data_IF_007341139188
#
_entry.id   IF_007341139188
#
_cell.length_a   1.000
_cell.length_b   1.000
_cell.length_c   1.000
_cell.angle_alpha   90.00
_cell.angle_beta   90.00
_cell.angle_gamma   90.00
#
_symmetry.space_group_name_H-M   'P 1'
#
loop_
_entity.id
_entity.type
_entity.pdbx_description
1 polymer ?
#
# COMPACT_ATOMS: atom_id res chain seq x y z
N UNK A 1 -22.00 -80.52 -3.45
CA UNK A 1 -22.80 -79.50 -3.29
C UNK A 1 -22.69 -77.88 -3.25
N UNK A 2 -22.69 -77.47 -4.58
CA UNK A 2 -22.52 -75.92 -5.36
C UNK A 2 -21.62 -75.12 -4.17
N UNK A 3 -20.58 -74.18 -4.74
CA UNK A 3 -20.40 -73.73 -5.74
C UNK A 3 -19.62 -72.71 -6.24
N UNK A 4 -19.17 -72.55 -8.05
CA UNK A 4 -18.78 -71.49 -8.52
C UNK A 4 -18.49 -70.22 -8.07
N UNK A 5 -18.20 -68.98 -8.16
CA UNK A 5 -18.34 -67.91 -8.08
C UNK A 5 -17.03 -67.16 -8.92
N UNK A 6 -16.77 -66.71 -10.16
CA UNK A 6 -15.91 -66.18 -10.85
C UNK A 6 -15.54 -64.49 -10.39
N UNK A 7 -14.52 -63.81 -10.23
CA UNK A 7 -14.15 -62.79 -10.70
C UNK A 7 -14.73 -61.45 -10.81
N UNK A 8 -14.08 -60.47 -9.94
CA UNK A 8 -14.22 -59.55 -10.43
C UNK A 8 -13.15 -58.41 -9.60
N UNK A 9 -12.04 -58.49 -10.58
CA UNK A 9 -10.65 -58.02 -10.84
C UNK A 9 -11.29 -56.55 -10.97
N UNK A 10 -12.19 -55.27 -10.03
CA UNK A 10 -12.02 -53.83 -10.37
C UNK A 10 -10.53 -53.18 -10.45
N UNK A 11 -10.00 -53.00 -11.09
CA UNK A 11 -9.00 -51.93 -11.46
C UNK A 11 -8.71 -50.70 -10.50
N UNK A 12 -8.60 -50.92 -9.65
CA UNK A 12 -7.95 -49.34 -8.98
C UNK A 12 -6.65 -49.05 -9.71
N UNK A 13 -7.03 -48.16 -10.84
CA UNK A 13 -5.30 -47.81 -11.45
C UNK A 13 -4.42 -47.91 -10.34
N UNK A 14 -3.38 -48.50 -10.32
CA UNK A 14 -1.92 -47.69 -9.97
C UNK A 14 -1.53 -46.88 -11.07
N UNK A 15 -1.84 -45.48 -10.74
CA UNK A 15 -1.30 -44.04 -11.59
C UNK A 15 0.60 -44.51 -11.13
N UNK A 16 0.67 -44.87 -12.31
CA UNK A 16 2.30 -45.34 -12.20
C UNK A 16 2.79 -44.53 -11.71
N UNK A 17 4.01 -44.74 -10.30
CA UNK A 17 4.79 -43.81 -9.65
C UNK A 17 5.28 -42.88 -10.74
N UNK A 18 5.95 -42.78 -11.89
CA UNK A 18 6.30 -41.72 -13.38
C UNK A 18 5.66 -40.44 -13.09
N UNK A 19 3.99 -40.76 -13.01
CA UNK A 19 2.95 -39.66 -13.64
C UNK A 19 2.88 -38.71 -12.04
N UNK A 20 2.39 -39.67 -11.06
CA UNK A 20 2.75 -38.92 -9.64
C UNK A 20 3.93 -37.46 -9.78
N UNK A 21 5.29 -38.60 -9.74
CA UNK A 21 6.47 -37.95 -9.69
C UNK A 21 6.63 -36.09 -10.55
N UNK A 22 5.92 -36.59 -12.12
CA UNK A 22 5.90 -35.85 -13.15
C UNK A 22 4.98 -34.60 -12.76
N UNK A 23 3.80 -34.79 -12.12
CA UNK A 23 2.72 -33.65 -11.62
C UNK A 23 3.31 -33.04 -10.50
N UNK A 24 4.18 -33.78 -9.60
CA UNK A 24 4.54 -32.72 -8.29
C UNK A 24 5.82 -32.26 -8.70
N UNK A 25 6.67 -32.72 -10.07
CA UNK A 25 7.99 -31.55 -10.41
C UNK A 25 7.50 -30.55 -10.96
N UNK A 26 6.12 -30.72 -11.89
CA UNK A 26 5.66 -29.87 -12.54
C UNK A 26 4.73 -28.90 -11.84
N UNK A 27 4.33 -29.25 -10.27
CA UNK A 27 3.43 -28.24 -9.66
C UNK A 27 4.70 -27.64 -8.55
N UNK A 28 5.61 -28.16 -8.42
CA UNK A 28 7.02 -27.47 -7.76
C UNK A 28 7.35 -26.54 -8.44
N UNK A 29 7.78 -26.74 -9.73
CA UNK A 29 8.36 -25.64 -10.81
C UNK A 29 7.41 -24.72 -10.56
N UNK A 30 6.17 -25.01 -11.38
CA UNK A 30 5.25 -23.57 -11.03
C UNK A 30 5.55 -22.82 -9.71
N UNK A 31 5.37 -23.72 -8.87
CA UNK A 31 5.46 -22.96 -7.60
C UNK A 31 6.57 -21.93 -6.90
N UNK A 32 7.97 -22.49 -7.69
CA UNK A 32 9.37 -21.90 -7.97
C UNK A 32 9.11 -20.48 -8.69
N UNK A 33 8.47 -20.93 -9.79
CA UNK A 33 8.38 -19.90 -10.92
C UNK A 33 7.92 -18.58 -10.54
N UNK A 34 6.49 -18.91 -9.88
CA UNK A 34 5.46 -17.87 -9.31
C UNK A 34 5.95 -17.19 -8.16
N UNK A 35 7.19 -17.94 -7.27
CA UNK A 35 7.88 -17.42 -6.03
C UNK A 35 9.30 -16.29 -6.84
N UNK A 36 9.30 -16.56 -7.62
CA UNK A 36 10.80 -16.07 -8.40
C UNK A 36 10.04 -14.62 -9.07
N UNK A 37 9.05 -14.87 -9.84
CA UNK A 37 8.07 -13.73 -10.61
C UNK A 37 7.80 -13.18 -9.30
N UNK A 38 7.01 -12.90 -7.96
CA UNK A 38 6.65 -11.82 -7.05
C UNK A 38 7.86 -11.56 -6.60
N UNK A 39 9.01 -12.32 -6.81
CA UNK A 39 10.40 -11.50 -5.95
C UNK A 39 10.81 -9.92 -6.96
N UNK A 40 11.13 -10.61 -7.83
CA UNK A 40 11.50 -9.82 -9.11
C UNK A 40 10.55 -8.82 -9.05
N UNK A 41 9.61 -8.70 -9.51
CA UNK A 41 8.12 -7.66 -9.49
C UNK A 41 8.37 -6.86 -8.21
N UNK A 42 8.55 -7.68 -6.71
CA UNK A 42 8.59 -6.47 -5.80
C UNK A 42 9.96 -5.60 -5.75
N UNK A 43 11.08 -6.21 -5.99
CA UNK A 43 12.77 -5.94 -6.31
C UNK A 43 12.78 -4.38 -7.09
N UNK A 44 11.53 -5.01 -8.90
CA UNK A 44 11.69 -3.66 -9.20
C UNK A 44 10.73 -2.25 -9.13
N UNK A 45 9.70 -3.28 -8.60
CA UNK A 45 9.37 -2.02 -7.44
C UNK A 45 9.61 -1.06 -6.61
N UNK A 46 9.82 -1.49 -5.86
CA UNK A 46 11.14 -1.37 -4.99
C UNK A 46 12.19 -0.34 -5.61
N UNK A 47 13.53 -0.29 -6.55
CA UNK A 47 14.06 0.26 -7.22
C UNK A 47 13.85 1.26 -7.68
N UNK A 48 12.17 0.86 -8.85
CA UNK A 48 11.59 2.46 -9.54
C UNK A 48 11.18 3.21 -8.31
N UNK A 49 10.76 3.10 -7.34
CA UNK A 49 10.32 3.88 -6.57
C UNK A 49 11.50 4.31 -5.84
N UNK A 50 12.10 3.91 -5.40
CA UNK A 50 13.74 4.83 -5.20
C UNK A 50 14.63 5.54 -6.04
N UNK A 51 14.32 5.21 -7.72
CA UNK A 51 14.79 6.21 -8.71
C UNK A 51 13.99 7.12 -8.67
N UNK A 52 12.81 7.06 -8.31
CA UNK A 52 11.58 8.07 -9.05
C UNK A 52 11.43 9.03 -7.54
N UNK A 53 11.71 8.43 -6.52
CA UNK A 53 12.04 9.07 -5.28
C UNK A 53 12.82 10.46 -4.99
N UNK A 54 13.83 9.94 -5.49
CA UNK A 54 15.56 10.88 -5.68
C UNK A 54 15.28 11.79 -6.98
N UNK A 55 14.83 11.71 -8.35
CA UNK A 55 14.72 12.20 -9.32
C UNK A 55 13.34 12.43 -9.89
N UNK A 56 12.35 12.02 -9.60
CA UNK A 56 11.12 12.34 -10.06
C UNK A 56 10.09 13.14 -9.00
N UNK A 57 10.47 13.35 -7.69
CA UNK A 57 10.09 14.09 -6.55
C UNK A 57 8.72 13.55 -5.83
N UNK A 58 8.98 12.41 -5.41
CA UNK A 58 7.97 11.53 -4.58
C UNK A 58 8.31 11.28 -3.58
N UNK A 59 8.29 11.59 -2.40
CA UNK A 59 9.12 12.15 -0.94
C UNK A 59 8.10 10.23 -0.55
N UNK A 60 6.81 9.34 -0.84
CA UNK A 60 6.74 8.42 0.10
C UNK A 60 6.61 7.45 -0.85
N UNK A 61 7.10 6.95 -1.74
CA UNK A 61 7.06 5.78 -2.39
C UNK A 61 8.41 5.06 -2.06
N UNK A 62 9.63 5.99 -1.79
CA UNK A 62 10.80 5.05 -1.79
C UNK A 62 11.10 5.16 -0.14
N UNK A 63 10.73 5.91 0.57
CA UNK A 63 10.69 5.23 2.01
C UNK A 63 10.00 4.16 2.39
N UNK A 64 8.65 4.07 1.80
CA UNK A 64 7.79 2.45 2.39
C UNK A 64 8.34 1.07 1.81
N UNK A 65 9.48 1.18 0.96
CA UNK A 65 10.04 -0.03 0.67
C UNK A 65 10.64 -1.22 1.45
N UNK A 66 11.58 -0.19 2.15
CA UNK A 66 12.23 -1.43 2.94
C UNK A 66 11.38 -1.88 4.25
N UNK A 67 10.49 -1.23 4.69
CA UNK A 67 9.62 -1.90 5.59
C UNK A 67 8.65 -2.76 4.52
N UNK A 68 8.40 -2.76 4.00
CA UNK A 68 7.47 -3.58 2.89
C UNK A 68 8.35 -5.26 2.74
N UNK A 69 9.65 -4.73 2.26
CA UNK A 69 10.23 -5.74 2.12
C UNK A 69 11.10 -6.82 3.15
N UNK A 70 10.99 -5.99 4.32
CA UNK A 70 11.10 -6.96 6.00
C UNK A 70 9.88 -7.21 6.36
N UNK A 71 8.69 -7.10 6.27
CA UNK A 71 7.38 -7.22 6.24
C UNK A 71 6.84 -8.45 5.29
N UNK A 72 7.59 -8.34 4.41
CA UNK A 72 7.39 -9.64 2.90
C UNK A 72 8.48 -10.80 3.76
N UNK A 73 9.36 -10.63 4.15
CA UNK A 73 10.36 -11.39 4.47
C UNK A 73 9.79 -12.08 5.99
N UNK A 74 8.91 -11.65 6.78
CA UNK A 74 8.49 -11.77 8.09
C UNK A 74 7.17 -12.76 7.73
N UNK A 75 6.53 -12.51 6.56
CA UNK A 75 5.23 -12.95 6.19
C UNK A 75 5.26 -14.27 5.79
N UNK A 76 6.42 -14.59 4.84
CA UNK A 76 6.86 -15.69 4.13
C UNK A 76 7.80 -16.53 5.22
N UNK A 77 8.01 -15.99 6.29
CA UNK A 77 8.80 -17.14 7.34
C UNK A 77 7.93 -17.44 8.76
N UNK A 78 6.63 -16.79 8.67
CA UNK A 78 5.31 -17.47 9.43
C UNK A 78 4.55 -18.39 9.15
N UNK A 79 4.54 -19.48 10.25
CA UNK A 79 4.10 -20.95 10.03
C UNK A 79 2.37 -20.54 10.65
N UNK A 80 2.47 -19.95 11.76
CA UNK A 80 1.15 -20.29 12.09
C UNK A 80 0.55 -18.75 11.90
N UNK A 81 -0.87 -18.26 11.72
CA UNK A 81 -1.71 -17.12 11.77
C UNK A 81 -1.30 -16.37 13.00
N UNK A 82 -2.29 -17.22 13.75
CA UNK A 82 -2.10 -16.38 15.52
C UNK A 82 -0.82 -15.42 16.12
N UNK A 83 0.20 -16.40 15.52
CA UNK A 83 1.50 -15.87 15.82
C UNK A 83 1.84 -15.09 15.01
N UNK A 84 2.09 -14.58 13.53
CA UNK A 84 1.95 -13.46 12.84
C UNK A 84 0.89 -12.30 13.31
N UNK A 85 -0.24 -12.73 13.63
CA UNK A 85 -1.28 -11.45 14.15
C UNK A 85 -1.11 -10.77 15.22
N UNK A 86 -0.42 -11.79 16.23
CA UNK A 86 0.07 -11.08 17.57
C UNK A 86 1.42 -10.68 17.22
N UNK A 87 2.43 -10.75 16.49
CA UNK A 87 3.61 -10.15 16.01
C UNK A 87 3.27 -8.86 15.62
N UNK A 88 2.37 -8.50 14.39
CA UNK A 88 1.76 -7.33 13.90
C UNK A 88 1.08 -6.63 15.27
N UNK A 89 0.10 -7.25 16.16
CA UNK A 89 -0.09 -6.63 17.10
C UNK A 89 1.30 -6.04 18.23
N UNK A 90 2.23 -6.71 18.43
CA UNK A 90 3.44 -6.44 19.33
C UNK A 90 3.99 -5.12 18.56
N UNK A 91 4.23 -4.97 17.35
CA UNK A 91 4.55 -3.82 16.37
C UNK A 91 3.78 -3.20 15.95
N UNK A 92 2.65 -3.12 15.83
CA UNK A 92 2.12 -1.77 15.78
C UNK A 92 1.66 -1.02 17.68
N UNK A 93 1.75 -1.69 18.55
CA UNK A 93 1.95 -1.06 20.03
C UNK A 93 3.31 -0.44 20.53
N UNK A 94 4.26 -0.95 19.99
CA UNK A 94 6.06 -0.43 20.11
C UNK A 94 5.93 0.96 19.40
N UNK A 95 5.29 0.85 17.89
CA UNK A 95 5.27 1.92 17.47
C UNK A 95 4.54 3.26 18.40
N UNK A 96 2.98 2.61 18.60
CA UNK A 96 2.38 3.72 19.76
C UNK A 96 3.21 4.03 20.96
N UNK A 97 4.33 3.51 21.52
CA UNK A 97 5.08 3.69 22.21
C UNK A 97 5.67 4.43 22.28
N UNK A 98 6.86 4.31 20.98
CA UNK A 98 8.11 5.31 20.94
C UNK A 98 7.16 6.33 20.75
N UNK A 99 6.23 6.27 19.76
CA UNK A 99 5.14 7.40 19.10
C UNK A 99 4.73 8.78 20.57
N UNK A 100 4.01 7.90 22.07
CA UNK A 100 4.21 9.09 23.03
C UNK A 100 5.73 9.11 23.36
N UNK A 101 6.87 8.32 23.75
CA UNK A 101 8.09 8.55 24.03
C UNK A 101 8.57 10.20 23.67
N UNK A 102 8.37 9.70 22.18
CA UNK A 102 9.06 10.74 21.01
C UNK A 102 7.95 12.40 21.39
N UNK A 103 6.60 11.99 21.79
CA UNK A 103 6.04 13.21 22.01
C UNK A 103 6.24 13.83 23.44
N UNK A 104 6.79 12.85 24.56
CA UNK A 104 7.22 13.82 25.99
C UNK A 104 8.42 14.23 25.64
N UNK A 105 9.37 13.67 24.72
CA UNK A 105 10.97 14.42 24.92
C UNK A 105 10.85 15.59 24.26
N UNK A 106 9.66 16.08 23.10
CA UNK A 106 9.51 17.24 21.66
C UNK A 106 9.49 18.33 22.43
N UNK A 107 10.63 19.37 22.35
CA UNK A 107 10.11 20.55 22.65
C UNK A 107 8.89 21.26 22.47
N UNK A 108 8.71 22.45 22.74
CA UNK A 108 7.83 23.55 23.02
C UNK A 108 7.84 24.49 21.47
N UNK A 109 8.23 24.35 21.08
CA UNK A 109 9.42 25.51 19.87
C UNK A 109 8.44 24.73 18.38
N UNK A 110 7.47 25.38 17.76
CA UNK A 110 7.83 25.32 16.49
C UNK A 110 8.81 24.71 15.63
N UNK A 111 8.92 23.99 15.31
CA UNK A 111 9.86 23.41 14.46
C UNK A 111 9.46 24.39 13.18
N UNK A 112 10.96 24.35 11.89
CA UNK A 112 10.32 25.23 11.04
C UNK A 112 10.01 25.10 9.83
N UNK A 113 9.57 23.56 9.80
CA UNK A 113 8.41 22.63 9.10
C UNK A 113 7.16 23.48 9.17
N UNK A 114 6.79 23.91 10.45
CA UNK A 114 5.29 23.96 11.32
C UNK A 114 4.80 25.67 10.71
N UNK A 115 6.57 25.99 10.77
CA UNK A 115 6.07 27.80 10.60
C UNK A 115 7.22 28.09 9.89
N UNK A 116 7.74 28.11 8.60
CA UNK A 116 8.70 28.24 7.61
C UNK A 116 8.76 29.71 7.50
N UNK A 117 9.89 30.02 7.24
CA UNK A 117 10.39 32.29 7.22
C UNK A 117 9.74 31.55 5.75
N UNK A 118 10.40 33.48 5.43
CA UNK A 118 10.33 33.83 4.05
C UNK A 118 11.46 33.06 3.01
N UNK A 119 12.64 33.18 3.99
CA UNK A 119 14.04 32.65 3.38
C UNK A 119 13.93 31.10 2.72
N UNK A 120 13.30 30.24 3.52
CA UNK A 120 13.14 28.19 3.35
C UNK A 120 12.38 28.56 2.51
N UNK A 121 11.01 29.32 2.19
CA UNK A 121 10.43 29.53 1.47
C UNK A 121 10.48 29.76 -0.04
N UNK A 122 11.93 30.79 -0.27
CA UNK A 122 12.18 30.71 -1.66
C UNK A 122 13.02 29.79 -1.89
N UNK A 123 14.03 29.27 -0.59
CA UNK A 123 14.89 28.51 -1.19
C UNK A 123 14.24 27.36 -1.75
N UNK A 124 12.75 27.11 -1.27
CA UNK A 124 11.96 25.69 -1.16
C UNK A 124 11.17 25.86 -2.66
N UNK A 125 10.89 27.16 -3.26
CA UNK A 125 10.76 27.41 -4.61
C UNK A 125 11.63 27.20 -5.73
N UNK A 126 13.13 27.70 -5.43
CA UNK A 126 14.32 27.74 -5.88
C UNK A 126 14.63 26.25 -6.42
N UNK A 127 14.84 25.67 -5.52
CA UNK A 127 15.47 24.00 -5.78
C UNK A 127 14.31 23.58 -6.88
N UNK A 128 12.85 23.44 -6.02
CA UNK A 128 11.54 22.71 -6.82
C UNK A 128 11.54 23.11 -8.50
N UNK A 129 11.75 24.70 -8.93
CA UNK A 129 11.53 24.97 -10.08
C UNK A 129 12.94 24.70 -10.83
N UNK A 130 14.01 25.01 -10.31
CA UNK A 130 15.31 25.58 -10.95
C UNK A 130 15.82 23.74 -11.13
N UNK A 131 15.14 22.58 -10.89
CA UNK A 131 16.21 21.56 -10.27
C UNK A 131 17.42 21.20 -10.60
N UNK A 132 17.99 20.17 -11.34
CA UNK A 132 19.58 20.08 -10.89
C UNK A 132 19.78 19.33 -10.00
N UNK A 133 21.42 19.23 -8.95
CA UNK A 133 21.70 18.69 -8.67
C UNK A 133 21.50 18.88 -7.26
N UNK A 134 20.90 20.41 -7.36
CA UNK A 134 20.50 21.01 -5.57
C UNK A 134 19.12 20.21 -5.97
N UNK A 135 18.35 19.89 -6.39
CA UNK A 135 17.17 19.20 -6.30
C UNK A 135 16.90 17.94 -5.54
N UNK A 136 17.90 17.32 -6.25
CA UNK A 136 18.18 16.36 -6.00
C UNK A 136 19.38 15.36 -4.75
N UNK A 137 20.23 16.72 -3.65
CA UNK A 137 20.77 16.03 -3.17
C UNK A 137 19.52 16.96 -1.86
N UNK A 138 18.53 18.18 -2.09
CA UNK A 138 17.25 18.62 -1.14
C UNK A 138 16.34 17.12 -0.97
N UNK A 139 15.88 16.71 -1.75
CA UNK A 139 15.48 14.80 -2.08
C UNK A 139 15.90 14.02 -1.60
N UNK A 140 17.28 13.92 -1.68
CA UNK A 140 18.12 13.27 -0.40
C UNK A 140 18.37 13.03 0.91
N UNK A 141 18.15 14.34 1.44
CA UNK A 141 18.35 14.78 2.32
C UNK A 141 16.81 14.08 3.17
N UNK A 142 15.93 14.52 2.25
CA UNK A 142 14.32 14.95 2.49
C UNK A 142 14.21 12.88 2.82
N UNK A 143 14.71 12.25 1.95
CA UNK A 143 14.43 10.56 1.70
C UNK A 143 15.30 10.09 3.07
N UNK A 144 16.27 10.81 3.62
CA UNK A 144 17.25 10.29 4.71
C UNK A 144 16.28 10.58 6.02
N UNK A 145 15.60 11.92 6.02
CA UNK A 145 14.69 12.23 7.37
C UNK A 145 13.42 10.83 7.13
N UNK A 146 12.87 10.58 6.04
CA UNK A 146 11.86 9.91 6.10
C UNK A 146 11.97 8.25 6.55
N UNK A 147 13.62 7.90 5.99
CA UNK A 147 13.89 6.81 6.36
C UNK A 147 14.42 6.46 8.11
N UNK A 148 15.05 7.59 8.57
CA UNK A 148 15.35 7.80 9.68
C UNK A 148 13.74 7.58 10.52
N UNK A 149 12.92 8.46 10.06
CA UNK A 149 11.26 8.70 10.99
C UNK A 149 10.60 7.40 11.05
N UNK A 150 10.72 6.64 9.57
CA UNK A 150 10.41 4.98 9.45
C UNK A 150 10.90 4.34 10.56
N UNK A 151 12.14 4.35 10.85
CA UNK A 151 13.19 3.24 11.63
C UNK A 151 12.29 3.65 13.13
N UNK A 152 12.76 4.89 13.48
CA UNK A 152 12.06 5.64 14.77
C UNK A 152 10.59 5.10 14.98
N UNK A 153 9.43 5.94 13.94
CA UNK A 153 8.50 5.87 14.61
C UNK A 153 7.42 5.10 13.39
N UNK A 154 7.20 5.35 12.00
CA UNK A 154 6.35 4.79 11.49
C UNK A 154 6.28 3.51 10.79
N UNK A 155 7.97 2.98 10.76
CA UNK A 155 7.69 1.74 10.31
C UNK A 155 7.54 0.82 11.05
N UNK A 156 7.24 0.62 12.27
CA UNK A 156 6.80 -0.07 13.17
C UNK A 156 5.24 0.17 13.05
N UNK A 157 4.33 0.93 12.95
CA UNK A 157 3.11 0.79 12.97
C UNK A 157 2.62 0.27 11.15
N UNK A 158 3.53 0.45 10.73
CA UNK A 158 3.36 -0.38 9.09
C UNK A 158 3.24 -1.30 8.81
N UNK A 159 4.14 -1.79 9.64
CA UNK A 159 4.72 -3.63 9.42
C UNK A 159 3.81 -3.95 10.00
N UNK A 160 3.52 -3.75 11.62
CA UNK A 160 2.29 -4.26 12.03
C UNK A 160 1.26 -4.17 11.30
N UNK A 161 0.37 -3.38 10.85
CA UNK A 161 -0.60 -3.30 10.05
C UNK A 161 -0.49 -4.17 8.90
N UNK A 162 0.74 -4.57 8.38
CA UNK A 162 1.01 -5.59 7.27
C UNK A 162 1.52 -7.05 7.69
N UNK A 163 1.57 -6.81 8.70
CA UNK A 163 1.30 -8.46 9.34
C UNK A 163 -0.05 -9.23 9.52
N UNK A 164 -0.44 -7.67 10.05
CA UNK A 164 -1.86 -7.88 10.77
C UNK A 164 -2.87 -7.94 9.76
N UNK A 165 -2.74 -7.39 8.60
CA UNK A 165 -3.08 -7.63 7.35
C UNK A 165 -3.31 -8.79 6.75
N UNK A 166 -2.06 -9.37 6.85
CA UNK A 166 -1.61 -10.54 6.05
C UNK A 166 -2.38 -12.04 6.79
N UNK A 167 -2.17 -11.99 7.99
CA UNK A 167 -3.08 -12.95 8.92
C UNK A 167 -4.79 -12.69 8.62
N UNK A 168 -5.02 -11.87 8.61
CA UNK A 168 -6.89 -11.32 8.16
C UNK A 168 -6.90 -11.94 6.80
N UNK A 169 -5.99 -12.04 5.98
CA UNK A 169 -5.57 -12.84 4.48
C UNK A 169 -5.67 -14.47 4.34
N UNK A 170 -4.45 -14.64 5.40
CA UNK A 170 -4.67 -16.00 5.73
C UNK A 170 -5.92 -16.81 6.45
N UNK A 171 -6.64 -16.08 7.66
CA UNK A 171 -7.81 -16.43 7.76
C UNK A 171 -9.02 -16.37 7.39
N UNK A 172 -8.80 -16.12 5.56
CA UNK A 172 -10.01 -15.87 4.90
C UNK A 172 -10.80 -14.99 5.24
N UNK A 173 -10.85 -13.72 6.32
CA UNK A 173 -11.61 -13.13 6.67
C UNK A 173 -11.65 -11.68 5.59
N UNK A 174 -10.20 -11.00 4.93
CA UNK A 174 -10.36 -10.74 4.04
C UNK A 174 -10.83 -11.36 2.38
N UNK A 175 -10.58 -12.23 2.01
CA UNK A 175 -10.92 -13.21 1.21
C UNK A 175 -13.06 -12.91 1.32
N UNK A 176 -13.41 -12.60 2.65
CA UNK A 176 -14.55 -12.45 2.34
C UNK A 176 -15.64 -13.62 2.36
N UNK A 177 -14.97 -14.66 3.38
CA UNK A 177 -15.49 -15.85 3.42
C UNK A 177 -16.46 -16.36 4.46
N UNK A 178 -16.48 -15.00 5.57
CA UNK A 178 -17.63 -14.98 6.45
C UNK A 178 -18.74 -14.36 5.57
N UNK A 179 -19.91 -13.97 7.08
CA UNK A 179 -21.35 -13.61 6.60
C UNK A 179 -21.04 -12.09 6.55
N UNK A 180 -21.64 -11.52 5.60
CA UNK A 180 -21.94 -9.99 5.40
C UNK A 180 -22.54 -9.26 7.57
N UNK A 181 -23.36 -10.03 7.84
CA UNK A 181 -23.58 -9.32 8.95
C UNK A 181 -22.48 -9.32 9.75
N UNK A 182 -21.68 -10.41 10.14
CA UNK A 182 -20.28 -10.32 11.02
C UNK A 182 -19.74 -8.86 10.38
N UNK A 183 -19.01 -8.86 8.82
CA UNK A 183 -18.17 -7.75 8.42
C UNK A 183 -19.26 -6.42 8.97
N UNK A 184 -20.24 -6.17 9.10
CA UNK A 184 -21.36 -4.59 9.01
C UNK A 184 -20.78 -5.25 10.42
N UNK A 185 -21.15 -5.63 11.62
CA UNK A 185 -20.83 -5.22 13.01
C UNK A 185 -19.85 -4.84 13.49
N UNK A 186 -18.66 -5.93 12.66
CA UNK A 186 -17.48 -5.31 13.19
C UNK A 186 -16.80 -3.87 12.86
N UNK A 187 -17.35 -4.05 11.75
CA UNK A 187 -17.33 -2.36 10.64
C UNK A 187 -17.97 -1.60 11.61
N UNK A 188 -19.17 -1.28 12.41
CA UNK A 188 -19.94 -0.61 12.98
C UNK A 188 -19.09 -0.68 14.65
N UNK A 189 -18.28 -1.59 15.03
CA UNK A 189 -18.12 -1.64 16.23
C UNK A 189 -16.34 -0.57 15.98
N UNK A 190 -15.48 -1.12 15.21
CA UNK A 190 -14.51 -0.51 15.23
C UNK A 190 -14.38 0.71 14.57
N UNK A 191 -15.43 1.15 13.71
CA UNK A 191 -15.93 2.62 13.63
C UNK A 191 -16.05 3.82 14.89
N UNK A 192 -17.03 2.99 16.00
CA UNK A 192 -17.78 3.21 16.58
C UNK A 192 -16.30 3.56 18.08
N UNK A 193 -15.45 2.51 18.32
CA UNK A 193 -13.91 2.36 18.68
C UNK A 193 -12.99 3.61 18.25
N UNK A 194 -13.37 3.90 16.80
CA UNK A 194 -12.26 5.02 16.54
C UNK A 194 -12.77 6.35 16.51
N UNK A 195 -14.42 6.48 16.58
CA UNK A 195 -14.91 7.99 16.98
C UNK A 195 -14.39 8.09 18.45
N UNK A 196 -15.01 6.82 19.66
CA UNK A 196 -15.22 6.98 21.27
C UNK A 196 -13.36 7.51 21.29
N UNK A 197 -12.01 7.10 20.47
CA UNK A 197 -10.60 8.02 20.94
C UNK A 197 -10.98 9.23 19.71
N UNK A 198 -10.98 9.21 18.48
CA UNK A 198 -11.25 10.94 17.80
C UNK A 198 -12.07 12.05 18.56
N UNK A 199 -12.81 11.58 18.71
CA UNK A 199 -13.79 12.73 19.07
C UNK A 199 -13.21 13.39 20.12
N UNK A 200 -13.17 12.98 21.49
CA UNK A 200 -11.88 13.75 22.70
C UNK A 200 -10.69 14.50 22.28
N UNK A 201 -10.44 13.21 21.23
CA UNK A 201 -8.69 14.27 20.71
C UNK A 201 -9.15 15.81 20.15
N UNK A 202 -10.29 15.66 19.16
CA UNK A 202 -10.32 16.88 18.40
C UNK A 202 -11.13 17.85 19.52
N UNK A 203 -11.79 17.19 20.87
CA UNK A 203 -12.34 18.60 21.34
C UNK A 203 -11.27 19.15 22.67
N UNK A 204 -10.30 18.14 23.23
CA UNK A 204 -9.04 18.70 23.40
C UNK A 204 -8.26 19.47 22.59
N UNK A 205 -8.49 19.40 21.41
CA UNK A 205 -7.28 20.22 20.36
C UNK A 205 -7.85 21.48 20.45
N UNK A 206 -9.62 21.48 20.43
CA UNK A 206 -10.42 22.83 20.74
C UNK A 206 -9.90 23.33 21.77
N UNK A 207 -10.13 22.95 23.21
CA UNK A 207 -9.58 23.81 24.03
C UNK A 207 -8.46 23.86 24.79
N UNK A 208 -7.45 23.12 24.46
CA UNK A 208 -6.08 23.64 24.63
C UNK A 208 -5.89 24.89 23.65
N UNK A 209 -6.48 26.00 23.03
CA UNK A 209 -5.83 26.85 22.37
C UNK A 209 -5.15 26.68 21.26
N UNK A 210 -4.64 25.64 20.55
CA UNK A 210 -3.86 25.52 19.59
C UNK A 210 -2.07 25.49 20.05
N UNK A 211 -2.14 25.11 20.89
CA UNK A 211 -0.48 24.86 21.66
C UNK A 211 -0.05 24.15 20.96
N UNK A 212 1.37 24.56 20.32
CA UNK A 212 2.03 23.73 19.56
C UNK A 212 2.36 22.63 19.79
N UNK A 213 2.62 22.50 21.23
CA UNK A 213 3.17 20.38 21.90
C UNK A 213 1.38 19.60 21.92
N UNK A 214 0.55 20.46 22.26
CA UNK A 214 -0.36 19.99 22.28
C UNK A 214 -1.36 19.48 20.97
N UNK A 215 -1.09 20.57 20.18
CA UNK A 215 -1.37 20.54 18.84
C UNK A 215 -0.88 19.51 18.04
N UNK A 216 0.99 19.32 18.00
CA UNK A 216 1.69 18.31 17.74
C UNK A 216 1.72 16.90 17.84
N UNK A 217 1.35 16.59 19.43
CA UNK A 217 1.14 15.50 20.40
C UNK A 217 -0.46 14.66 19.30
N UNK A 218 -1.48 15.70 19.58
CA UNK A 218 -2.76 15.41 19.22
C UNK A 218 -2.75 15.21 17.66
N UNK A 219 -1.86 15.77 17.07
CA UNK A 219 -1.97 15.59 15.27
C UNK A 219 -1.50 14.10 14.99
N UNK A 220 -0.02 13.76 15.44
CA UNK A 220 0.53 12.98 15.81
C UNK A 220 0.00 11.35 16.25
N UNK A 221 -1.18 12.14 17.35
CA UNK A 221 -2.17 10.43 17.68
C UNK A 221 -3.30 11.04 16.47
N UNK A 222 -4.02 11.93 16.09
CA UNK A 222 -4.40 11.69 14.79
C UNK A 222 -4.29 11.15 13.94
N UNK A 223 -3.15 11.05 13.12
CA UNK A 223 -2.12 10.32 12.46
C UNK A 223 -2.66 8.68 12.98
N UNK A 224 -3.17 8.47 14.15
CA UNK A 224 -4.29 7.00 14.35
C UNK A 224 -5.21 7.37 13.67
N UNK A 225 -4.98 7.54 12.46
CA UNK A 225 -6.19 7.33 10.77
C UNK A 225 -5.92 5.82 10.43
N UNK A 226 -4.56 5.10 10.78
CA UNK A 226 -4.75 3.56 10.78
C UNK A 226 -5.64 2.99 11.04
N UNK A 227 -7.09 3.45 12.23
CA UNK A 227 -7.82 2.65 13.19
C UNK A 227 -8.89 3.19 12.50
N UNK A 228 -9.01 4.73 11.79
CA UNK A 228 -10.29 4.81 11.48
C UNK A 228 -10.13 3.85 9.40
N UNK A 229 -8.99 3.78 9.19
CA UNK A 229 -8.69 2.71 7.98
C UNK A 229 -9.31 1.92 8.22
N UNK A 230 -8.65 0.99 9.33
CA UNK A 230 -8.90 -0.59 9.86
C UNK A 230 -10.51 -0.98 10.00
N UNK A 231 -11.39 0.56 10.39
CA UNK A 231 -12.89 0.17 10.55
C UNK A 231 -13.28 0.62 9.40
N UNK A 232 -12.71 0.93 8.01
CA UNK A 232 -13.25 1.25 7.51
C UNK A 232 -13.42 -0.18 5.93
N UNK A 233 -12.56 -1.05 6.23
CA UNK A 233 -12.20 -2.41 5.82
C UNK A 233 -13.22 -3.41 5.71
N UNK A 234 -13.66 -3.66 7.16
CA UNK A 234 -15.13 -4.48 7.17
C UNK A 234 -16.16 -3.85 6.59
N UNK A 235 -16.67 -3.00 6.81
CA UNK A 235 -17.63 -1.77 6.26
C UNK A 235 -17.43 -2.07 4.85
N UNK A 236 -16.44 -1.56 4.15
CA UNK A 236 -16.45 -1.91 2.49
C UNK A 236 -16.40 -3.15 2.15
N UNK A 237 -16.29 -4.27 2.85
CA UNK A 237 -16.31 -5.74 2.71
C UNK A 237 -17.88 -5.98 2.47
N UNK A 238 -18.49 -5.25 3.98
CA UNK A 238 -20.09 -6.25 4.10
C UNK A 238 -21.05 -5.11 2.89
N UNK A 239 -20.42 -4.26 2.18
CA UNK A 239 -21.25 -3.34 0.80
C UNK A 239 -20.61 -3.98 -0.05
N UNK A 240 -19.45 -4.82 -0.31
CA UNK A 240 -19.18 -4.87 -1.26
C UNK A 240 -19.67 -5.36 -2.65
N UNK A 241 -20.93 -6.27 -2.20
CA UNK A 241 -21.76 -6.89 -3.43
C UNK A 241 -22.87 -5.91 -4.21
N UNK A 242 -23.16 -4.76 -2.76
CA UNK A 242 -24.00 -4.11 -3.16
C UNK A 242 -22.93 -2.59 -4.14
N UNK A 243 -21.93 -2.63 -3.49
CA UNK A 243 -20.51 -1.61 -4.51
C UNK A 243 -20.30 -1.71 -5.71
N UNK A 244 -20.31 -3.19 -6.12
CA UNK A 244 -20.09 -3.74 -7.97
C UNK A 244 -21.04 -3.51 -8.70
N UNK A 245 -22.31 -3.19 -7.96
CA UNK A 245 -23.40 -2.47 -9.37
C UNK A 245 -22.90 -1.49 -9.78
N UNK A 246 -22.56 -0.58 -8.78
CA UNK A 246 -22.28 1.08 -9.74
C UNK A 246 -21.07 0.96 -10.54
N UNK A 247 -21.30 1.39 -11.92
CA UNK A 247 -20.93 1.72 -13.02
C UNK A 247 -19.34 3.04 -12.09
N UNK A 248 -19.06 3.05 -11.50
CA UNK A 248 -18.23 4.06 -10.65
C UNK A 248 -17.36 3.28 -10.16
N UNK A 249 -17.54 1.83 -9.61
CA UNK A 249 -17.00 0.99 -9.11
C UNK A 249 -15.99 0.34 -10.46
N UNK A 250 -16.72 0.02 -11.61
CA UNK A 250 -16.16 -0.47 -12.89
C UNK A 250 -15.29 0.58 -13.29
N UNK A 251 -15.46 1.76 -13.36
CA UNK A 251 -14.47 2.61 -13.74
C UNK A 251 -13.35 2.90 -12.88
N UNK A 252 -13.34 2.80 -11.33
CA UNK A 252 -12.33 3.14 -10.56
C UNK A 252 -11.40 1.50 -10.69
N UNK A 253 -12.34 0.51 -10.86
CA UNK A 253 -11.61 -0.72 -11.34
C UNK A 253 -10.34 -0.71 -12.35
N UNK A 254 -10.70 0.06 -13.69
CA UNK A 254 -10.13 0.21 -14.86
C UNK A 254 -8.86 1.44 -14.53
N UNK A 255 -9.00 2.41 -13.59
CA UNK A 255 -8.01 3.12 -13.36
C UNK A 255 -7.19 2.09 -12.07
N UNK A 256 -7.57 1.54 -11.20
CA UNK A 256 -6.43 -0.12 -11.13
C UNK A 256 -5.49 -0.92 -11.53
N UNK A 257 -6.50 -1.08 -12.49
CA UNK A 257 -5.19 -1.81 -13.95
C UNK A 257 -4.42 -1.39 -14.40
N UNK A 258 -4.74 0.31 -14.62
CA UNK A 258 -3.62 1.20 -15.29
C UNK A 258 -2.97 2.17 -13.61
N UNK A 259 -2.69 1.01 -12.39
CA UNK A 259 -2.02 2.04 -11.72
C UNK A 259 -0.75 2.95 -11.95
N UNK A 260 -0.10 2.03 -12.43
CA UNK A 260 1.51 2.75 -12.80
C UNK A 260 1.48 3.33 -14.41
N UNK A 261 1.10 3.49 -15.01
CA UNK A 261 0.68 4.66 -15.72
C UNK A 261 0.15 5.71 -15.58
N UNK A 262 -0.64 5.41 -14.86
CA UNK A 262 -1.72 6.65 -13.95
C UNK A 262 -0.85 7.21 -13.04
N UNK A 263 0.14 6.33 -11.79
CA UNK A 263 0.89 6.77 -11.49
C UNK A 263 2.04 7.78 -11.94
N UNK A 264 2.43 7.24 -12.95
CA UNK A 264 4.18 8.48 -13.88
C UNK A 264 3.24 9.42 -14.82
N UNK A 265 1.99 9.20 -14.94
CA UNK A 265 1.04 9.80 -15.74
C UNK A 265 0.89 11.66 -14.94
N UNK A 266 0.38 11.06 -13.46
CA UNK A 266 0.10 11.89 -12.43
C UNK A 266 1.65 12.63 -12.27
N UNK A 267 2.90 12.12 -12.09
CA UNK A 267 4.39 12.47 -11.48
C UNK A 267 4.53 13.49 -12.96
N UNK A 268 4.66 13.13 -14.24
CA UNK A 268 4.28 14.17 -15.54
C UNK A 268 3.75 15.18 -15.44
N UNK A 269 2.43 15.13 -15.28
CA UNK A 269 1.33 16.13 -14.78
C UNK A 269 1.89 17.25 -14.19
N UNK A 270 2.80 16.59 -12.27
CA UNK A 270 2.84 17.44 -11.62
C UNK A 270 4.44 17.87 -11.91
N UNK A 271 5.11 17.18 -12.52
CA UNK A 271 6.70 17.64 -13.04
C UNK A 271 6.96 19.18 -13.90
N UNK A 272 5.62 18.84 -15.00
CA UNK A 272 5.29 20.52 -16.12
C UNK A 272 5.21 21.02 -15.07
N UNK A 273 4.03 20.65 -14.60
CA UNK A 273 3.55 22.13 -13.16
C UNK A 273 4.93 22.94 -12.63
N UNK A 274 5.74 22.31 -12.43
CA UNK A 274 6.81 22.46 -11.89
C UNK A 274 7.94 23.89 -12.92
N UNK A 275 7.94 22.49 -14.19
CA UNK A 275 8.40 23.27 -15.34
C UNK A 275 7.39 24.71 -15.34
N UNK A 276 5.95 24.82 -15.66
CA UNK A 276 5.53 26.16 -16.33
C UNK A 276 5.87 26.86 -14.99
N UNK A 277 6.59 27.10 -13.40
CA UNK A 277 6.83 27.91 -13.07
C UNK A 277 5.28 28.53 -11.93
N UNK A 278 4.60 27.25 -11.79
CA UNK A 278 3.10 27.52 -11.02
C UNK A 278 3.20 27.12 -9.63
N UNK A 279 4.29 26.91 -9.30
CA UNK A 279 4.65 26.43 -7.38
C UNK A 279 4.43 27.46 -6.60
N UNK A 280 3.38 27.74 -5.85
CA UNK A 280 3.24 28.87 -4.98
C UNK A 280 2.17 29.62 -5.39
N UNK A 281 1.68 29.31 -6.99
CA UNK A 281 0.98 30.74 -7.42
C UNK A 281 -0.93 30.37 -7.01
N UNK A 282 -0.96 29.16 -6.44
CA UNK A 282 -2.79 28.74 -6.43
C UNK A 282 -2.71 29.27 -5.19
N UNK A 283 -3.45 29.52 -4.33
CA UNK A 283 -4.53 29.39 -3.09
C UNK A 283 -5.28 28.00 -3.15
N UNK A 284 -5.42 27.94 -1.85
CA UNK A 284 -6.23 26.88 -1.75
C UNK A 284 -7.29 26.51 -2.05
N UNK A 285 -8.28 27.27 -2.67
CA UNK A 285 -9.18 27.11 -3.37
C UNK A 285 -9.21 26.95 -4.68
N UNK A 286 -8.27 27.50 -5.16
CA UNK A 286 -7.70 27.28 -6.56
C UNK A 286 -7.34 25.88 -6.88
N UNK A 287 -6.28 25.46 -5.73
CA UNK A 287 -5.89 24.09 -5.75
C UNK A 287 -7.39 22.76 -6.08
N UNK A 288 -8.64 23.34 -5.46
CA UNK A 288 -9.44 22.49 -5.54
C UNK A 288 -10.08 22.50 -6.85
N UNK A 289 -10.18 23.58 -7.50
CA UNK A 289 -10.08 23.47 -9.50
C UNK A 289 -9.59 22.33 -10.28
N UNK A 290 -8.44 21.81 -9.60
CA UNK A 290 -7.68 20.75 -9.99
C UNK A 290 -8.26 19.04 -9.56
N UNK A 291 -8.94 18.85 -8.60
CA UNK A 291 -9.66 17.91 -8.23
C UNK A 291 -10.74 16.98 -9.94
N UNK A 292 -11.12 17.88 -10.34
CA UNK A 292 -11.89 17.31 -11.78
C UNK A 292 -10.68 16.59 -12.43
N UNK A 293 -9.38 16.71 -12.76
CA UNK A 293 -8.71 16.08 -12.80
C UNK A 293 -8.29 14.57 -12.88
N UNK A 294 -8.79 14.65 -11.75
CA UNK A 294 -9.13 12.88 -11.29
C UNK A 294 -10.30 12.25 -11.97
N UNK A 295 -11.34 12.96 -12.13
CA UNK A 295 -12.54 12.48 -13.59
C UNK A 295 -11.96 12.67 -14.79
N UNK A 296 -10.92 13.18 -15.52
CA UNK A 296 -10.47 13.13 -16.72
C UNK A 296 -9.86 11.82 -16.17
N UNK A 297 -8.95 11.25 -15.68
CA UNK A 297 -8.65 10.47 -15.49
C UNK A 297 -9.24 9.31 -15.06
N UNK A 298 -9.92 9.12 -14.60
CA UNK A 298 -11.39 7.61 -14.62
C UNK A 298 -11.48 7.79 -16.22
N UNK A 299 -12.14 8.67 -17.03
CA UNK A 299 -12.66 8.62 -17.78
C UNK A 299 -11.37 7.93 -18.88
N UNK A 300 -10.45 8.53 -19.08
CA UNK A 300 -9.41 8.06 -19.88
C UNK A 300 -9.10 6.46 -19.88
N UNK A 301 -8.41 6.53 -18.35
CA UNK A 301 -8.49 4.79 -17.89
C UNK A 301 -9.54 3.74 -18.60
N UNK A 302 -10.72 4.41 -18.09
CA UNK A 302 -11.89 3.46 -18.87
C UNK A 302 -12.08 3.52 -20.52
N UNK A 303 -12.02 4.37 -21.36
CA UNK A 303 -11.79 4.24 -22.45
C UNK A 303 -11.01 3.59 -22.92
N UNK A 304 -8.95 3.60 -22.14
CA UNK A 304 -8.15 3.01 -23.29
C UNK A 304 -7.97 1.81 -22.77
N UNK A 305 -8.74 1.14 -21.53
CA UNK A 305 -8.65 -0.30 -21.21
C UNK A 305 -9.49 -0.75 -21.91
N UNK A 306 -10.77 -0.17 -22.88
CA UNK A 306 -11.61 -0.83 -23.88
C UNK A 306 -10.80 -1.54 -25.28
N UNK A 307 -10.01 -0.82 -25.44
CA UNK A 307 -9.21 -1.04 -26.74
C UNK A 307 -7.56 -1.75 -26.21
N UNK A 308 -7.38 -1.49 -25.20
CA UNK A 308 -5.96 -1.76 -25.12
C UNK A 308 -5.15 -2.48 -23.40
N UNK A 309 -4.28 -3.08 -22.87
CA UNK A 309 -3.48 -3.03 -22.20
C UNK A 309 -3.18 -1.99 -21.80
N UNK A 310 -2.77 -1.52 -20.35
CA UNK A 310 -2.04 -0.37 -19.92
C UNK A 310 -0.78 -0.49 -20.35
N UNK A 311 -0.07 0.63 -20.90
CA UNK A 311 0.92 0.77 -21.67
C UNK A 311 2.32 0.44 -20.64
N UNK A 312 2.46 0.82 -19.83
CA UNK A 312 3.77 0.52 -18.62
C UNK A 312 3.56 -0.45 -18.43
N UNK A 313 2.24 -0.97 -17.67
CA UNK A 313 1.66 -2.32 -17.27
C UNK A 313 2.61 -3.55 -18.17
N UNK A 314 1.99 -3.58 -19.11
CA UNK A 314 2.70 -3.90 -20.39
C UNK A 314 4.27 -4.30 -20.67
N UNK A 315 4.87 -3.15 -20.57
CA UNK A 315 6.13 -2.92 -20.05
C UNK A 315 6.98 -3.76 -18.73
N UNK A 316 6.21 -3.26 -18.11
CA UNK A 316 6.28 -3.69 -16.40
C UNK A 316 6.19 -5.17 -16.60
N UNK A 317 5.35 -6.06 -17.43
CA UNK A 317 5.64 -7.00 -17.23
C UNK A 317 6.43 -7.81 -18.14
N UNK A 318 6.76 -7.27 -19.15
CA UNK A 318 7.82 -7.79 -19.97
C UNK A 318 9.13 -7.57 -19.04
N UNK A 319 9.35 -6.42 -18.45
CA UNK A 319 10.88 -6.15 -17.19
C UNK A 319 10.77 -7.50 -16.09
N UNK A 320 9.48 -7.77 -15.82
CA UNK A 320 9.50 -8.59 -14.34
C UNK A 320 9.52 -9.70 -15.14
N UNK A 321 9.15 -10.65 -16.26
CA UNK A 321 9.41 -11.68 -17.08
C UNK A 321 10.75 -11.96 -17.18
N UNK A 322 11.52 -10.92 -17.83
CA UNK A 322 13.17 -11.05 -17.92
C UNK A 322 13.75 -11.08 -16.62
N UNK A 323 13.51 -10.94 -15.77
CA UNK A 323 14.28 -10.73 -14.69
C UNK A 323 13.92 -11.67 -13.53
N UNK A 324 12.83 -12.55 -13.63
CA UNK A 324 12.24 -13.75 -13.34
C UNK A 324 12.71 -15.16 -13.93
N UNK A 325 13.08 -15.18 -15.18
CA UNK A 325 13.99 -16.22 -16.12
C UNK A 325 12.82 -16.66 -16.36
N UNK A 326 11.08 -16.26 -16.14
CA UNK A 326 9.95 -17.01 -16.70
C UNK A 326 10.02 -17.19 -18.20
N UNK A 327 9.51 -18.21 -19.07
CA UNK A 327 9.63 -17.89 -20.59
C UNK A 327 7.80 -17.43 -20.84
N UNK A 328 8.03 -16.41 -21.86
CA UNK A 328 7.02 -15.63 -21.97
C UNK A 328 5.01 -16.54 -22.58
N UNK A 329 5.63 -18.44 -22.79
CA UNK A 329 4.68 -18.75 -23.03
C UNK A 329 3.95 -19.56 -22.29
N UNK A 330 4.58 -19.21 -20.57
CA UNK A 330 3.65 -19.97 -19.54
C UNK A 330 2.60 -19.06 -18.59
N UNK A 331 2.35 -18.06 -19.18
CA UNK A 331 2.13 -16.71 -18.60
C UNK A 331 0.30 -16.21 -19.27
N UNK A 332 0.14 -16.53 -20.64
CA UNK A 332 -0.92 -16.77 -21.19
C UNK A 332 -1.95 -17.13 -21.03
N UNK A 333 -2.73 -16.70 -19.49
CA UNK A 333 -4.59 -17.38 -19.45
C UNK A 333 -5.12 -15.82 -18.53
#
# INVERSE_FOLDING_TARGET
>A
MHGHGRSSTAGAGEVSHPVRAAVWRRSSAIASARKRWIQSRLTLLALLGFIHGLFLGWRYSAGLCPVGLVSWRMVREAHHVKSLFNTGVVLYLTGIAVLVLLGLISGTAANRSWAPDAANLQYEQYWKLHGGMEAVSNRADMLSDNLLALGAQYGWQLAGMMLMGAALMRSGWLKGQFSLRHYRRTGALLVAAGMAVNLPAIFAQWYLARDYRWCAFCRRRANLAPRCRLSAMPRWQGYWPQLCRFRTVGAIACVGRMALTNYLLQTLITTLFYHLGLFMRFDRLQLLAFVPIWAVNLLVSSLWLRRRRGPVEWLWRQLTLRASGTSLKDTSR
#
